data_IF_746186417779
#
_entry.id   IF_746186417779
#
_cell.length_a   1.000
_cell.length_b   1.000
_cell.length_c   1.000
_cell.angle_alpha   90.00
_cell.angle_beta   90.00
_cell.angle_gamma   90.00
#
_symmetry.space_group_name_H-M   'P 1'
#
loop_
_entity.id
_entity.type
_entity.pdbx_description
1 polymer ?
#
# COMPACT_ATOMS: atom_id res chain seq x y z
N UNK A 1 10.88 13.01 -22.63
CA UNK A 1 10.57 13.67 -21.29
C UNK A 1 9.06 14.01 -21.06
N UNK A 2 8.15 14.06 -22.34
CA UNK A 2 7.19 14.06 -22.10
C UNK A 2 6.63 12.91 -21.72
N UNK A 3 6.76 11.51 -21.99
CA UNK A 3 6.02 10.57 -21.51
C UNK A 3 6.15 9.90 -19.84
N UNK A 4 7.80 10.30 -19.36
CA UNK A 4 7.64 10.23 -18.21
C UNK A 4 6.93 11.09 -17.27
N UNK A 5 7.07 12.36 -18.07
CA UNK A 5 6.04 13.17 -16.98
C UNK A 5 4.50 12.56 -16.76
N UNK A 6 3.89 12.11 -18.02
CA UNK A 6 2.53 11.81 -17.99
C UNK A 6 2.33 10.49 -17.24
N UNK A 7 3.33 9.47 -17.13
CA UNK A 7 3.36 8.59 -16.10
C UNK A 7 3.49 8.92 -14.47
N UNK A 8 4.25 10.00 -14.14
CA UNK A 8 4.33 10.81 -13.05
C UNK A 8 3.18 11.41 -12.86
N UNK A 9 2.62 12.58 -13.98
CA UNK A 9 0.99 12.41 -13.44
C UNK A 9 0.30 11.79 -12.94
N UNK A 10 0.24 10.64 -13.65
CA UNK A 10 -0.80 9.61 -13.56
C UNK A 10 -0.86 8.54 -12.60
N UNK A 11 0.43 8.77 -11.97
CA UNK A 11 1.31 8.09 -10.58
C UNK A 11 0.55 8.71 -9.61
N UNK A 12 0.64 10.32 -9.56
CA UNK A 12 0.18 11.55 -8.61
C UNK A 12 -1.50 11.51 -8.22
N UNK A 13 -1.65 10.93 -9.86
CA UNK A 13 -3.78 11.36 -9.10
C UNK A 13 -4.12 10.06 -8.70
N UNK A 14 -3.21 8.64 -9.01
CA UNK A 14 -3.76 7.60 -7.74
C UNK A 14 -3.03 7.43 -6.43
N UNK A 15 -2.36 7.83 -6.23
CA UNK A 15 -1.87 8.65 -4.65
C UNK A 15 -2.86 9.70 -4.27
N UNK A 16 -3.39 10.64 -4.68
CA UNK A 16 -4.14 11.52 -4.34
C UNK A 16 -5.93 10.96 -4.14
N UNK A 17 -6.22 9.93 -5.36
CA UNK A 17 -7.19 8.80 -4.98
C UNK A 17 -7.22 8.06 -3.57
N UNK A 18 -5.86 7.33 -3.54
CA UNK A 18 -5.68 6.76 -1.93
C UNK A 18 -5.81 7.31 -0.65
N UNK A 19 -5.14 8.76 -0.72
CA UNK A 19 -5.27 9.45 0.08
C UNK A 19 -6.38 9.96 0.81
N UNK A 20 -7.64 9.79 -0.79
CA UNK A 20 -8.59 10.10 -0.46
C UNK A 20 -9.96 9.06 0.36
N UNK A 21 -9.25 7.83 -0.01
CA UNK A 21 -9.92 6.63 0.64
C UNK A 21 -9.81 6.21 2.31
N UNK A 22 -11.28 6.37 2.73
CA UNK A 22 -10.86 6.71 4.12
C UNK A 22 -10.36 4.73 4.61
N UNK A 23 -11.15 3.78 3.69
CA UNK A 23 -10.41 2.64 3.80
C UNK A 23 -8.86 2.70 3.97
N UNK A 24 -8.14 2.87 2.79
CA UNK A 24 -6.70 3.15 3.12
C UNK A 24 -6.58 4.35 4.19
N UNK A 25 -6.65 5.40 4.02
CA UNK A 25 -6.50 5.83 5.33
C UNK A 25 -5.94 5.51 6.55
N UNK A 26 -7.33 4.62 7.36
CA UNK A 26 -7.80 3.81 8.18
C UNK A 26 -7.01 2.57 8.60
N UNK A 27 -6.36 1.90 7.07
CA UNK A 27 -5.49 1.03 6.97
C UNK A 27 -4.09 1.27 7.40
N UNK A 28 -3.79 2.09 6.67
CA UNK A 28 -2.12 2.55 6.56
C UNK A 28 -1.90 3.85 7.98
N UNK A 29 -3.08 4.33 8.96
CA UNK A 29 -3.28 4.76 10.13
C UNK A 29 -2.65 3.52 11.49
N UNK A 30 -3.39 2.29 11.04
CA UNK A 30 -3.41 1.12 12.08
C UNK A 30 -1.62 1.48 12.91
N UNK A 31 -1.82 1.10 13.98
CA UNK A 31 -0.39 1.32 14.97
C UNK A 31 0.28 0.02 14.32
N UNK A 32 -0.10 -1.32 14.24
CA UNK A 32 0.12 -2.48 13.35
C UNK A 32 1.32 -2.09 12.12
N UNK A 33 0.43 -1.39 11.09
CA UNK A 33 0.82 -1.00 10.00
C UNK A 33 1.99 -0.15 10.41
N UNK A 34 1.96 0.90 10.81
CA UNK A 34 2.95 1.81 11.30
C UNK A 34 4.06 1.34 11.50
N UNK A 35 3.90 0.25 12.62
CA UNK A 35 5.31 -0.67 13.03
C UNK A 35 5.81 -0.82 11.95
N UNK A 36 5.06 -2.12 10.67
CA UNK A 36 5.76 -2.32 9.76
C UNK A 36 6.73 -1.29 8.77
N UNK A 37 5.87 -0.17 8.98
CA UNK A 37 6.60 0.86 7.80
C UNK A 37 8.04 1.33 8.68
N UNK A 38 8.10 1.23 10.10
CA UNK A 38 9.50 1.63 11.44
C UNK A 38 10.33 0.41 10.70
N UNK A 39 10.30 -1.18 10.16
CA UNK A 39 10.92 -1.99 10.08
C UNK A 39 12.09 -1.68 8.97
N UNK A 40 13.14 -1.75 9.81
CA UNK A 40 14.08 -1.50 8.71
C UNK A 40 14.17 -2.40 7.40
N UNK A 41 14.20 -3.93 7.59
CA UNK A 41 14.18 -4.76 6.78
C UNK A 41 13.05 -4.36 5.62
N UNK A 42 12.18 -4.68 6.47
CA UNK A 42 10.39 -3.99 5.14
C UNK A 42 10.25 -3.07 4.44
N UNK A 43 11.30 -2.14 5.07
CA UNK A 43 11.66 -0.98 3.81
C UNK A 43 12.76 -1.08 2.83
N UNK A 44 14.09 -1.99 3.00
CA UNK A 44 14.55 -2.85 2.15
C UNK A 44 13.90 -3.48 0.79
N UNK A 45 13.12 -4.61 1.42
CA UNK A 45 12.16 -5.16 0.53
C UNK A 45 11.06 -4.73 -0.36
N UNK A 46 10.64 -3.10 0.37
CA UNK A 46 9.57 -2.31 -0.25
C UNK A 46 10.44 -1.48 -1.49
N UNK A 47 11.98 -0.94 -1.05
CA UNK A 47 12.15 -0.38 -2.13
C UNK A 47 13.12 -1.22 -3.49
N UNK A 48 12.90 -2.79 -3.18
CA UNK A 48 12.67 -3.62 -4.64
C UNK A 48 11.85 -3.54 -5.49
N UNK A 49 10.73 -2.86 -4.92
CA UNK A 49 9.44 -2.80 -5.62
C UNK A 49 8.72 -4.21 -6.62
N UNK A 50 9.39 -5.05 -5.58
CA UNK A 50 8.91 -6.67 -6.23
C UNK A 50 7.67 -6.85 -5.15
N UNK A 51 6.44 -6.77 -5.82
CA UNK A 51 5.71 -6.95 -4.58
C UNK A 51 5.40 -8.35 -4.44
N UNK A 52 6.06 -9.61 -5.11
CA UNK A 52 5.96 -11.53 -4.34
C UNK A 52 7.02 -11.44 -3.26
N UNK A 53 8.45 -10.65 -2.73
CA UNK A 53 8.71 -10.22 -1.74
C UNK A 53 8.22 -9.37 -0.67
N UNK A 54 7.30 -8.63 -1.04
CA UNK A 54 6.74 -7.64 -0.11
C UNK A 54 5.27 -8.33 0.80
N UNK A 55 5.21 -9.43 -0.43
CA UNK A 55 3.77 -10.32 0.14
C UNK A 55 4.36 -11.23 1.01
N UNK A 56 5.07 -11.87 0.42
CA UNK A 56 5.89 -12.54 1.69
C UNK A 56 6.67 -12.55 2.26
N UNK A 57 6.65 -11.38 3.11
CA UNK A 57 7.73 -10.70 3.98
C UNK A 57 6.58 -11.33 5.62
N UNK A 58 7.18 -11.78 6.34
CA UNK A 58 6.74 -12.40 7.47
C UNK A 58 6.23 -11.55 8.50
N UNK A 59 6.50 -10.41 8.75
CA UNK A 59 5.69 -9.83 9.45
C UNK A 59 4.59 -8.93 8.46
N UNK A 60 4.38 -8.67 7.21
CA UNK A 60 3.13 -8.38 6.28
C UNK A 60 2.69 -9.62 6.35
N UNK A 61 3.01 -10.47 6.32
CA UNK A 61 1.91 -11.89 5.85
C UNK A 61 1.18 -12.09 7.53
N UNK A 62 2.07 -11.72 8.89
CA UNK A 62 1.27 -11.77 10.03
C UNK A 62 -0.03 -11.06 10.23
N UNK A 63 0.35 -9.33 9.34
CA UNK A 63 -0.29 -8.71 9.51
C UNK A 63 -2.02 -8.72 9.09
N UNK A 64 -1.66 -9.25 7.53
CA UNK A 64 -2.72 -9.46 6.53
C UNK A 64 -3.20 -11.16 7.42
N UNK A 65 -2.82 -11.75 8.67
CA UNK A 65 -4.18 -12.36 9.25
C UNK A 65 -4.59 -11.86 10.31
N UNK A 66 -4.17 -10.66 10.37
CA UNK A 66 -5.00 -10.28 11.48
C UNK A 66 -6.67 -9.51 10.86
N UNK A 67 -7.51 -9.78 11.37
CA UNK A 67 -9.06 -9.92 11.15
C UNK A 67 -9.32 -8.35 11.00
N UNK A 68 -8.87 -7.47 11.59
CA UNK A 68 -9.18 -6.03 11.33
C UNK A 68 -8.01 -5.26 10.40
N UNK A 69 -6.96 -5.56 10.40
CA UNK A 69 -6.47 -5.17 9.15
C UNK A 69 -6.71 -5.89 7.80
N UNK A 70 -6.95 -6.82 7.64
CA UNK A 70 -7.49 -7.75 7.01
C UNK A 70 -9.14 -6.79 6.23
N UNK A 71 -9.96 -7.02 7.42
CA UNK A 71 -11.26 -5.79 6.81
C UNK A 71 -11.29 -4.62 6.42
N UNK A 72 -10.05 -4.08 6.80
CA UNK A 72 -9.06 -2.71 6.73
C UNK A 72 -9.19 -2.99 5.34
N UNK A 73 -7.99 -3.76 4.46
CA UNK A 73 -7.95 -4.17 3.15
C UNK A 73 -8.74 -4.03 2.46
N UNK A 74 -9.98 -5.15 2.42
CA UNK A 74 -10.89 -5.42 2.05
C UNK A 74 -11.45 -3.94 1.58
N UNK A 75 -11.41 -3.32 2.50
CA UNK A 75 -12.56 -1.66 2.57
C UNK A 75 -11.62 -0.80 1.78
N UNK A 76 -10.66 -1.23 1.18
CA UNK A 76 -9.58 0.13 0.49
C UNK A 76 -10.10 -0.42 -0.96
N UNK A 77 -10.14 1.04 -1.53
CA UNK A 77 -10.83 0.76 -3.26
C UNK A 77 -9.68 0.44 -3.80
N UNK A 78 -9.10 -0.77 -4.39
CA UNK A 78 -8.18 -1.34 -5.07
C UNK A 78 -8.75 -1.11 -6.42
N UNK A 79 -9.93 -1.01 -6.51
CA UNK A 79 -10.77 -1.06 -8.25
C UNK A 79 -10.55 -0.03 -8.50
N UNK A 80 -10.58 1.19 -7.79
CA UNK A 80 -10.73 2.19 -8.44
C UNK A 80 -9.45 2.64 -8.90
N UNK A 81 -8.14 2.28 -8.27
CA UNK A 81 -6.58 2.25 -8.52
C UNK A 81 -6.42 1.38 -9.95
N UNK A 82 -6.93 -0.24 -10.19
CA UNK A 82 -6.19 -0.86 -11.00
C UNK A 82 -7.31 -0.39 -12.52
N UNK A 83 -8.14 0.29 -12.55
CA UNK A 83 -8.34 1.09 -14.03
C UNK A 83 -9.40 -0.36 -14.63
N UNK A 84 -10.57 -0.12 -14.77
CA UNK A 84 -10.76 -0.15 -16.32
C UNK A 84 -11.01 1.48 -16.89
#
# INVERSE_FOLDING_TARGET
MLGKMKEMMGQFQVLQQLMKDDGFKAFIAHPKMQELFKDPEFKEVAKTRDFAKIMGHPRFTSLMRDPELASLMAKVNVKGFLGK
#
